data_IF_934755471492
#
_entry.id   IF_934755471492
#
_cell.length_a   1.000
_cell.length_b   1.000
_cell.length_c   1.000
_cell.angle_alpha   90.00
_cell.angle_beta   90.00
_cell.angle_gamma   90.00
#
_symmetry.space_group_name_H-M   'P 1'
#
loop_
_entity.id
_entity.type
_entity.pdbx_description
1 polymer ?
#
# COMPACT_ATOMS: atom_id res chain seq x y z
N UNK A 1 -8.13 2.28 -33.27
CA UNK A 1 -8.22 1.10 -32.66
C UNK A 1 -9.09 0.30 -32.93
N UNK A 2 -9.06 -0.44 -33.36
CA UNK A 2 -10.44 -1.97 -33.74
C UNK A 2 -10.58 -2.94 -32.65
N UNK A 3 -11.74 -3.43 -32.07
CA UNK A 3 -11.64 -4.23 -30.68
C UNK A 3 -11.02 -5.35 -30.61
N UNK A 4 -9.91 -5.85 -31.97
CA UNK A 4 -9.26 -6.98 -32.16
C UNK A 4 -7.75 -6.41 -31.94
N UNK A 5 -7.71 -5.20 -32.27
CA UNK A 5 -6.12 -4.64 -31.95
C UNK A 5 -6.47 -3.76 -30.49
N UNK A 6 -7.17 -4.10 -29.85
CA UNK A 6 -7.24 -3.76 -28.29
C UNK A 6 -7.40 -4.81 -27.76
N UNK A 7 -7.86 -5.86 -28.02
CA UNK A 7 -7.50 -6.79 -27.13
C UNK A 7 -6.39 -7.46 -27.13
N UNK A 8 -5.29 -7.01 -28.61
CA UNK A 8 -4.73 -8.04 -28.71
C UNK A 8 -2.91 -7.46 -27.98
N UNK A 9 -3.73 -5.74 -27.65
CA UNK A 9 -3.24 -4.82 -26.90
C UNK A 9 -2.70 -5.27 -25.45
N UNK A 10 -3.87 -5.59 -24.95
CA UNK A 10 -3.88 -5.77 -23.89
C UNK A 10 -3.86 -7.37 -22.90
N UNK A 11 -3.42 -8.31 -23.96
CA UNK A 11 -3.68 -9.51 -23.44
C UNK A 11 -2.32 -10.43 -23.79
N UNK A 12 -1.15 -9.42 -24.52
CA UNK A 12 0.11 -9.87 -25.02
C UNK A 12 0.81 -10.58 -23.28
N UNK A 13 1.52 -11.25 -23.76
CA UNK A 13 1.97 -12.17 -22.36
C UNK A 13 2.43 -10.92 -21.36
N UNK A 14 3.66 -10.23 -21.76
CA UNK A 14 4.35 -9.56 -21.31
C UNK A 14 3.42 -8.41 -20.17
N UNK A 15 2.22 -7.91 -21.38
CA UNK A 15 1.10 -7.30 -20.62
C UNK A 15 0.29 -7.76 -19.09
N UNK A 16 -0.05 -9.08 -19.43
CA UNK A 16 -0.53 -9.61 -18.37
C UNK A 16 0.37 -10.08 -17.36
N UNK A 17 1.50 -10.03 -17.77
CA UNK A 17 2.54 -10.81 -16.35
C UNK A 17 2.99 -9.30 -15.87
N UNK A 18 3.00 -8.00 -16.45
CA UNK A 18 2.82 -6.87 -15.71
C UNK A 18 1.77 -6.42 -14.67
N UNK A 19 0.37 -6.96 -15.58
CA UNK A 19 -0.90 -6.61 -14.43
C UNK A 19 -0.30 -7.73 -13.36
N UNK A 20 0.07 -9.38 -13.26
CA UNK A 20 0.08 -9.85 -12.13
C UNK A 20 0.84 -9.30 -11.42
N UNK A 21 1.95 -8.27 -11.54
CA UNK A 21 3.27 -8.25 -11.19
C UNK A 21 3.07 -6.41 -10.21
N UNK A 22 2.23 -6.02 -10.65
CA UNK A 22 1.59 -4.86 -10.08
C UNK A 22 0.47 -5.04 -9.15
N UNK A 23 -0.83 -6.06 -9.69
CA UNK A 23 -1.21 -6.67 -8.76
C UNK A 23 -0.91 -7.25 -7.42
N UNK A 24 0.48 -8.04 -6.78
CA UNK A 24 0.90 -8.80 -6.21
C UNK A 24 1.11 -8.00 -5.61
N UNK A 25 2.27 -7.11 -6.56
CA UNK A 25 3.38 -6.45 -5.22
C UNK A 25 2.27 -5.61 -4.33
N UNK A 26 1.61 -4.76 -5.37
CA UNK A 26 0.34 -3.77 -4.82
C UNK A 26 -0.33 -4.07 -3.54
N UNK A 27 -0.62 -5.32 -3.80
CA UNK A 27 -1.57 -5.98 -3.12
C UNK A 27 -0.89 -6.52 -1.21
N UNK A 28 0.81 -7.15 -1.54
CA UNK A 28 1.52 -7.35 -0.51
C UNK A 28 1.84 -5.99 0.27
N UNK A 29 2.19 -5.05 -0.59
CA UNK A 29 2.37 -3.48 0.36
C UNK A 29 1.35 -3.50 0.84
N UNK A 30 0.10 -3.19 0.57
CA UNK A 30 -1.05 -2.57 1.22
C UNK A 30 -1.12 -3.56 2.34
N UNK A 31 -0.89 -5.12 2.46
CA UNK A 31 -1.58 -5.99 3.50
C UNK A 31 -0.15 -5.71 5.13
N UNK A 32 1.31 -5.47 4.54
CA UNK A 32 2.15 -4.69 5.46
C UNK A 32 2.01 -3.48 5.86
N UNK A 33 1.37 -2.54 4.68
CA UNK A 33 0.67 -1.37 5.34
C UNK A 33 -0.35 -1.41 6.30
N UNK A 34 -1.13 -2.30 5.95
CA UNK A 34 -2.65 -2.53 6.90
C UNK A 34 -2.17 -3.20 8.61
N UNK A 35 -0.80 -4.05 8.75
CA UNK A 35 -0.07 -4.34 9.72
C UNK A 35 0.67 -2.87 10.34
N UNK A 36 1.38 -2.75 9.60
CA UNK A 36 2.64 -1.42 10.06
C UNK A 36 2.00 0.10 10.51
N UNK A 37 0.61 0.70 9.73
CA UNK A 37 -0.12 1.28 10.03
C UNK A 37 -1.06 1.24 10.88
N UNK A 38 -1.08 0.20 10.97
CA UNK A 38 -2.31 -0.32 12.85
C UNK A 38 -1.26 0.26 14.01
N UNK A 39 -0.11 -0.52 13.95
CA UNK A 39 1.10 -0.21 14.56
C UNK A 39 2.01 1.12 14.98
N UNK A 40 1.66 2.03 14.19
CA UNK A 40 2.30 3.16 14.01
C UNK A 40 1.04 4.40 14.90
N UNK A 41 -0.50 4.03 13.99
CA UNK A 41 -1.21 4.87 14.62
C UNK A 41 -1.66 4.12 15.90
N UNK A 42 -1.51 2.82 16.79
CA UNK A 42 -1.35 3.15 18.06
C UNK A 42 -0.26 3.34 18.92
N UNK A 43 0.95 3.57 18.58
CA UNK A 43 2.31 4.13 19.02
C UNK A 43 1.98 5.46 19.41
N UNK A 44 1.18 6.24 18.37
CA UNK A 44 1.25 7.27 18.21
C UNK A 44 0.16 7.94 19.20
N UNK A 45 -1.15 7.24 19.06
CA UNK A 45 -2.29 7.55 20.19
C UNK A 45 -1.87 7.59 21.75
N UNK A 46 -1.33 5.93 21.85
CA UNK A 46 -1.28 5.45 23.31
C UNK A 46 0.08 5.58 24.21
N UNK A 47 0.96 6.27 22.89
CA UNK A 47 2.64 6.48 23.80
C UNK A 47 2.89 8.10 23.36
N UNK A 48 3.18 8.51 24.53
CA UNK A 48 4.27 9.40 25.19
C UNK A 48 5.68 9.10 25.26
N UNK A 49 6.61 9.84 24.54
CA UNK A 49 7.74 9.92 23.91
C UNK A 49 8.40 10.70 23.35
N UNK A 50 9.55 11.33 23.92
CA UNK A 50 10.55 12.01 23.02
C UNK A 50 10.03 11.83 21.33
N UNK A 51 10.34 12.75 20.70
CA UNK A 51 10.53 12.73 19.16
C UNK A 51 9.38 12.15 18.33
N UNK A 52 8.27 11.65 19.33
CA UNK A 52 6.64 11.40 18.61
C UNK A 52 6.24 12.42 17.63
N UNK A 53 6.68 13.67 17.35
CA UNK A 53 6.00 14.64 16.80
C UNK A 53 7.23 14.27 15.06
N UNK A 54 8.38 13.85 15.40
CA UNK A 54 9.32 13.41 14.31
C UNK A 54 8.98 12.11 13.87
N UNK A 55 8.42 11.20 14.27
CA UNK A 55 7.56 9.75 13.90
C UNK A 55 6.58 10.11 12.72
N UNK A 56 5.20 10.81 13.60
CA UNK A 56 4.30 11.71 12.80
C UNK A 56 4.56 12.21 11.64
N UNK A 57 5.54 13.02 11.22
CA UNK A 57 5.72 14.11 10.38
C UNK A 57 7.13 12.90 9.14
N UNK A 58 7.29 11.69 9.45
CA UNK A 58 7.96 11.20 8.87
C UNK A 58 7.15 10.06 7.93
N UNK A 59 5.84 9.57 9.08
CA UNK A 59 4.34 9.41 8.25
C UNK A 59 4.18 9.72 7.08
N UNK A 60 4.37 11.30 6.91
CA UNK A 60 3.90 12.24 5.70
C UNK A 60 4.51 12.14 4.62
N UNK A 61 6.39 11.80 4.84
CA UNK A 61 7.32 12.23 3.64
C UNK A 61 6.74 11.60 2.40
N UNK A 62 6.22 10.45 2.53
CA UNK A 62 5.65 10.22 0.93
C UNK A 62 4.86 11.20 0.50
N UNK A 63 3.75 12.25 0.76
CA UNK A 63 3.39 13.40 0.71
C UNK A 63 4.21 14.28 0.50
N UNK A 64 5.10 14.36 0.82
CA UNK A 64 5.70 15.58 0.34
C UNK A 64 7.22 15.55 -0.16
N UNK A 65 7.73 14.25 -0.63
CA UNK A 65 8.42 14.24 -1.52
C UNK A 65 8.26 13.70 -2.86
N UNK A 66 8.45 14.18 -3.75
CA UNK A 66 8.49 13.46 -5.48
C UNK A 66 8.96 12.36 -4.95
N UNK A 67 8.00 11.55 -5.40
CA UNK A 67 8.14 9.82 -5.49
C UNK A 67 9.41 9.61 -6.31
N UNK A 68 9.68 9.87 -7.45
CA UNK A 68 11.01 9.79 -7.76
C UNK A 68 12.11 10.08 -7.25
N UNK A 69 12.22 10.99 -6.50
CA UNK A 69 13.51 11.33 -5.32
C UNK A 69 13.39 9.90 -4.29
N UNK A 70 12.40 9.96 -3.99
CA UNK A 70 11.51 8.88 -2.99
C UNK A 70 12.69 6.85 -3.25
N UNK A 71 11.90 7.17 -4.93
CA UNK A 71 12.36 5.70 -5.19
C UNK A 71 13.98 5.30 -5.66
N UNK A 72 14.78 6.87 -5.95
CA UNK A 72 16.19 7.27 -6.13
C UNK A 72 17.00 6.51 -4.64
N UNK A 73 16.11 7.55 -3.59
CA UNK A 73 17.33 7.28 -2.03
C UNK A 73 16.75 5.65 -2.09
N UNK A 74 15.44 5.22 -1.74
CA UNK A 74 15.10 3.93 -1.58
C UNK A 74 16.07 2.82 -2.26
N UNK A 75 16.42 3.14 -3.53
CA UNK A 75 17.12 2.36 -4.53
C UNK A 75 18.68 2.14 -4.10
N UNK A 76 19.30 3.80 -3.55
CA UNK A 76 20.26 3.42 -2.86
C UNK A 76 21.07 2.74 -1.59
N UNK A 77 19.77 3.06 -1.22
CA UNK A 77 19.86 1.95 0.16
C UNK A 77 19.92 0.90 0.78
N UNK A 78 18.95 0.50 -0.92
CA UNK A 78 18.43 -1.13 -0.72
C UNK A 78 19.48 -1.92 -1.89
N UNK A 79 20.44 -1.39 -2.92
CA UNK A 79 21.29 -1.89 -3.83
C UNK A 79 22.58 -2.71 -2.76
N UNK A 80 23.09 -3.69 -3.15
CA UNK A 80 23.83 -4.61 -2.50
C UNK A 80 24.85 -3.86 -2.30
N UNK A 81 25.33 -2.64 -2.45
CA UNK A 81 26.66 -1.96 -1.80
C UNK A 81 26.15 -1.33 -1.17
N UNK A 82 24.34 -0.92 -0.62
CA UNK A 82 23.56 0.51 0.19
C UNK A 82 23.99 -0.31 1.36
N UNK A 83 23.55 0.66 2.63
CA UNK A 83 23.54 0.30 3.63
C UNK A 83 22.39 -0.66 4.26
N UNK A 84 21.57 -1.08 4.00
CA UNK A 84 20.37 -1.77 3.91
C UNK A 84 20.41 -3.34 3.35
N UNK A 85 20.74 -2.61 1.78
CA UNK A 85 20.89 -3.72 0.69
C UNK A 85 22.22 -4.48 1.10
N UNK A 86 23.03 -3.80 1.21
CA UNK A 86 24.69 -5.02 1.57
C UNK A 86 24.64 -5.66 3.23
N UNK A 87 23.54 -5.28 3.89
CA UNK A 87 23.58 -6.24 5.14
C UNK A 87 23.19 -7.34 4.26
N UNK A 88 21.75 -7.34 3.93
CA UNK A 88 20.72 -8.43 3.45
C UNK A 88 21.81 -9.71 2.22
N UNK A 89 22.53 -8.95 1.75
CA UNK A 89 23.16 -9.25 0.36
C UNK A 89 24.20 -10.34 0.88
N UNK A 90 24.89 -10.17 2.25
CA UNK A 90 25.51 -10.93 2.78
C UNK A 90 25.41 -12.35 3.38
N UNK A 91 24.06 -12.20 3.51
CA UNK A 91 22.48 -13.73 3.34
C UNK A 91 22.27 -14.18 1.60
N UNK A 92 22.80 -13.68 0.79
CA UNK A 92 22.48 -13.94 -0.64
C UNK A 92 20.72 -13.75 -0.70
N UNK A 93 20.40 -12.32 -0.01
CA UNK A 93 19.22 -11.65 -0.58
C UNK A 93 19.49 -9.98 -0.68
N UNK A 94 18.95 -9.73 -2.52
CA UNK A 94 18.76 -8.66 -3.25
C UNK A 94 17.44 -8.23 -2.86
N UNK A 95 17.20 -7.03 -2.48
CA UNK A 95 16.25 -6.01 -2.11
C UNK A 95 15.88 -5.69 -3.72
N UNK A 96 17.01 -4.37 -4.01
CA UNK A 96 16.98 -3.46 -5.52
C UNK A 96 17.20 -4.50 -6.62
N UNK A 97 16.10 -3.90 -7.64
CA UNK A 97 15.83 -4.64 -9.03
C UNK A 97 15.12 -6.25 -8.32
N UNK A 98 14.48 -5.81 -7.56
CA UNK A 98 13.87 -7.46 -7.48
C UNK A 98 12.10 -6.77 -7.01
N UNK A 99 11.31 -7.54 -6.85
CA UNK A 99 10.15 -7.78 -6.63
C UNK A 99 9.58 -7.20 -5.75
N UNK A 100 10.68 -7.62 -4.34
CA UNK A 100 11.04 -7.13 -3.07
C UNK A 100 10.81 -5.38 -2.95
N UNK A 101 12.00 -5.19 -3.82
CA UNK A 101 12.15 -3.69 -3.83
C UNK A 101 11.21 -3.09 -4.31
N UNK A 102 9.85 -3.42 -5.20
CA UNK A 102 9.12 -2.78 -5.41
C UNK A 102 7.83 -2.52 -4.24
N UNK A 103 8.28 -3.99 -3.76
CA UNK A 103 6.97 -4.13 -2.25
C UNK A 103 7.33 -2.95 -1.38
N UNK A 104 8.95 -3.16 -1.34
CA UNK A 104 9.30 -1.71 0.03
C UNK A 104 9.00 -0.12 -0.57
N UNK A 105 9.46 0.04 -1.75
CA UNK A 105 8.81 1.37 -2.37
C UNK A 105 7.33 1.24 -2.34
N UNK A 106 6.63 0.50 -2.75
CA UNK A 106 5.19 0.76 -2.31
C UNK A 106 4.51 0.47 -0.95
N UNK A 107 5.18 -0.01 0.23
CA UNK A 107 5.36 0.05 1.66
C UNK A 107 5.90 1.48 2.02
N UNK A 108 6.53 2.15 1.48
CA UNK A 108 6.36 3.23 1.42
C UNK A 108 5.78 4.49 1.38
N UNK A 109 5.26 4.49 0.11
CA UNK A 109 4.23 5.00 -0.38
C UNK A 109 2.64 5.33 0.44
N UNK A 110 2.82 3.84 0.48
CA UNK A 110 1.28 3.45 1.27
C UNK A 110 1.56 3.38 3.03
N UNK A 111 1.77 3.47 3.42
CA UNK A 111 1.84 3.16 4.47
C UNK A 111 1.47 4.95 5.72
N UNK A 112 1.11 6.22 4.75
CA UNK A 112 0.37 7.23 5.63
C UNK A 112 -1.38 6.49 5.22
N UNK A 113 -1.77 6.35 4.46
CA UNK A 113 -3.07 5.94 4.20
C UNK A 113 -3.45 4.93 4.86
N UNK A 114 -3.40 3.91 5.73
CA UNK A 114 -3.73 3.00 6.65
C UNK A 114 -3.28 4.05 8.46
N UNK A 115 -2.22 4.73 8.61
CA UNK A 115 -2.37 5.22 9.87
C UNK A 115 -2.86 6.23 9.75
N UNK A 116 -3.37 7.14 9.12
CA UNK A 116 -3.85 8.51 9.16
C UNK A 116 -5.73 7.80 9.13
N UNK A 117 -6.01 6.90 8.30
CA UNK A 117 -7.35 6.09 8.58
C UNK A 117 -7.79 5.53 10.13
N UNK A 118 -6.47 4.88 10.71
CA UNK A 118 -7.07 4.26 12.02
C UNK A 118 -6.83 4.94 13.19
N UNK A 119 -6.01 6.14 12.90
CA UNK A 119 -6.05 6.92 13.97
C UNK A 119 -6.77 7.99 14.93
N UNK A 120 -7.42 8.30 13.82
CA UNK A 120 -8.66 9.26 14.44
C UNK A 120 -9.75 8.13 15.15
N UNK A 121 -9.58 6.78 14.71
CA UNK A 121 -10.52 6.19 15.56
C UNK A 121 -10.44 5.54 16.84
N UNK A 122 -8.71 5.67 16.84
CA UNK A 122 -8.13 5.36 18.12
C UNK A 122 -8.18 6.24 19.00
N UNK A 123 -8.09 7.46 18.87
CA UNK A 123 -8.22 8.65 19.20
C UNK A 123 -9.38 8.71 19.86
N UNK A 124 -10.53 8.33 19.38
CA UNK A 124 -12.04 8.42 20.06
C UNK A 124 -12.58 7.71 20.70
N UNK A 125 -11.54 5.96 20.84
CA UNK A 125 -11.93 4.69 21.43
C UNK A 125 -11.50 5.43 22.88
N UNK A 126 -12.30 5.59 23.98
CA UNK A 126 -12.05 5.65 25.12
C UNK A 126 -11.54 4.89 26.02
N UNK A 127 -10.75 4.64 26.37
CA UNK A 127 -9.67 3.79 27.12
C UNK A 127 -10.19 3.34 28.48
N UNK A 128 -11.65 3.72 29.33
CA UNK A 128 -12.16 3.09 29.78
C UNK A 128 -12.90 1.94 29.78
N UNK A 129 -13.11 1.13 28.00
CA UNK A 129 -13.62 -0.16 27.73
C UNK A 129 -12.03 -0.94 27.95
N UNK A 130 -10.80 -0.32 27.78
CA UNK A 130 -9.83 -1.25 27.93
C UNK A 130 -9.93 -1.23 29.65
N UNK A 131 -9.65 -0.70 30.29
CA UNK A 131 -9.39 -0.52 31.72
C UNK A 131 -10.67 -1.36 32.35
N UNK A 132 -12.13 -1.62 32.35
CA UNK A 132 -13.12 -2.12 32.22
C UNK A 132 -12.78 -3.41 32.12
N UNK A 133 -12.41 -3.92 30.97
CA UNK A 133 -11.73 -5.44 30.66
C UNK A 133 -11.13 -5.59 31.43
N UNK A 134 -9.56 -4.52 31.54
CA UNK A 134 -8.76 -5.08 32.51
C UNK A 134 -8.88 -5.66 33.92
N UNK A 135 -9.66 -5.03 34.38
CA UNK A 135 -10.59 -5.14 35.87
C UNK A 135 -11.48 -6.42 35.96
N UNK A 136 -11.70 -6.69 34.91
CA UNK A 136 -12.59 -7.98 34.68
C UNK A 136 -11.30 -9.19 34.40
N UNK A 137 -10.17 -9.19 34.81
CA UNK A 137 -9.26 -9.79 34.11
C UNK A 137 -8.79 -10.42 32.77
N UNK A 138 -9.12 -9.49 31.81
CA UNK A 138 -8.93 -10.06 30.28
C UNK A 138 -7.34 -9.15 30.41
N UNK A 139 -6.75 -10.27 29.64
CA UNK A 139 -5.18 -10.20 29.26
C UNK A 139 -5.39 -8.88 27.91
N UNK A 140 -3.90 -8.21 27.75
CA UNK A 140 -3.55 -7.22 27.00
C UNK A 140 -4.03 -7.96 25.45
N UNK A 141 -3.80 -9.30 24.82
CA UNK A 141 -4.19 -9.14 23.65
C UNK A 141 -5.20 -9.73 23.45
N UNK A 142 -6.43 -10.19 24.36
CA UNK A 142 -7.63 -10.49 24.54
C UNK A 142 -8.51 -9.18 24.28
N UNK A 143 -7.82 -7.84 24.98
CA UNK A 143 -8.63 -6.40 24.93
C UNK A 143 -8.24 -6.32 23.55
N UNK A 144 -7.14 -6.33 23.26
CA UNK A 144 -6.78 -5.86 21.91
C UNK A 144 -7.73 -6.66 20.53
N UNK A 145 -7.68 -7.46 20.62
CA UNK A 145 -8.52 -8.76 19.92
C UNK A 145 -10.19 -8.89 19.91
N UNK A 146 -10.49 -8.42 21.69
CA UNK A 146 -12.37 -8.54 21.30
C UNK A 146 -12.79 -6.69 21.51
N UNK A 147 -12.04 -5.81 21.71
CA UNK A 147 -12.34 -4.64 21.90
C UNK A 147 -12.00 -3.42 20.36
N UNK A 148 -10.60 -3.59 21.04
CA UNK A 148 -10.36 -2.74 20.04
C UNK A 148 -10.33 -2.80 18.39
N UNK A 149 -9.48 -4.57 18.07
CA UNK A 149 -9.77 -4.47 16.66
C UNK A 149 -10.91 -4.58 16.06
N UNK A 150 -12.19 -4.70 16.45
CA UNK A 150 -13.07 -4.85 15.88
C UNK A 150 -14.15 -3.49 15.42
N UNK A 151 -13.16 -2.44 16.16
CA UNK A 151 -13.89 -0.99 16.57
C UNK A 151 -13.21 -0.25 15.28
N UNK A 152 -11.89 -0.73 15.30
CA UNK A 152 -10.67 -0.22 14.32
C UNK A 152 -10.50 -0.92 12.51
N UNK A 153 -11.21 -1.80 12.50
CA UNK A 153 -11.29 -3.14 11.59
C UNK A 153 -11.38 -2.42 10.60
N UNK A 154 -13.30 -1.80 10.27
CA UNK A 154 -13.67 -0.75 9.28
C UNK A 154 -12.55 0.33 8.84
N UNK A 155 -11.69 0.76 9.24
CA UNK A 155 -10.60 2.05 9.52
C UNK A 155 -9.56 1.69 8.45
N UNK A 156 -9.19 0.22 9.25
CA UNK A 156 -8.36 -0.61 8.50
C UNK A 156 -8.18 -1.02 7.10
N UNK A 157 -9.59 -1.29 6.88
CA UNK A 157 -10.10 -1.84 5.58
C UNK A 157 -10.19 -0.91 4.70
N UNK A 158 -10.55 0.47 5.16
CA UNK A 158 -10.44 1.39 4.32
C UNK A 158 -9.04 2.14 3.75
N UNK A 159 -8.11 2.49 4.88
CA UNK A 159 -6.87 2.72 4.81
C UNK A 159 -5.88 1.47 3.71
N UNK A 160 -6.35 0.60 3.91
CA UNK A 160 -5.59 -0.99 3.14
C UNK A 160 -6.24 -0.58 1.42
N UNK A 161 -7.65 -0.60 1.27
CA UNK A 161 -8.26 0.24 0.08
C UNK A 161 -7.67 1.55 -0.64
N UNK A 162 -7.83 2.22 0.09
CA UNK A 162 -6.86 3.68 -0.47
C UNK A 162 -5.34 3.20 -0.86
N UNK A 163 -4.50 2.87 0.20
CA UNK A 163 -3.41 2.42 -0.33
C UNK A 163 -3.10 1.46 -0.89
N UNK A 164 -3.73 0.55 -0.97
CA UNK A 164 -3.87 -0.69 -2.84
C UNK A 164 -4.25 0.02 -3.68
N UNK A 165 -5.02 0.82 -3.95
CA UNK A 165 -5.26 1.79 -5.09
C UNK A 165 -3.69 2.56 -5.14
N UNK A 166 -3.72 2.93 -4.22
CA UNK A 166 -2.64 4.43 -4.75
C UNK A 166 -1.36 3.19 -5.15
N UNK A 167 -0.89 2.34 -4.67
CA UNK A 167 -0.33 1.51 -4.90
C UNK A 167 -0.17 0.94 -6.73
N UNK A 168 -1.33 0.80 -7.20
CA UNK A 168 -1.85 0.25 -8.12
C UNK A 168 -1.01 1.01 -9.41
N UNK A 169 -1.06 2.71 -9.16
CA UNK A 169 -0.58 3.93 -9.93
C UNK A 169 0.60 4.60 -9.58
N UNK A 170 1.31 3.66 -8.90
CA UNK A 170 2.87 4.56 -8.37
C UNK A 170 3.81 3.60 -9.82
N UNK A 171 4.29 5.06 -10.05
CA UNK A 171 5.30 5.07 -10.94
C UNK A 171 6.81 5.20 -10.82
N UNK A 172 6.94 6.79 -10.05
CA UNK A 172 7.38 7.54 -9.85
C UNK A 172 8.80 6.69 -9.03
N UNK A 173 8.55 5.89 -7.37
CA UNK A 173 9.32 5.59 -6.98
C UNK A 173 9.38 4.23 -7.82
N UNK A 174 8.75 3.40 -8.21
CA UNK A 174 9.26 1.99 -8.51
C UNK A 174 10.38 2.34 -9.99
N UNK A 175 10.08 3.20 -10.70
CA UNK A 175 11.39 3.11 -12.19
C UNK A 175 12.49 3.12 -11.57
N UNK A 176 13.12 3.50 -10.17
CA UNK A 176 14.05 3.18 -10.28
C UNK A 176 14.36 2.02 -9.16
N UNK A 177 13.36 1.38 -8.74
CA UNK A 177 14.13 0.88 -7.76
C UNK A 177 13.00 -1.43 -8.68
N UNK A 178 12.70 -1.06 -9.07
CA UNK A 178 12.20 -2.06 -9.87
C UNK A 178 13.18 -2.77 -11.05
N UNK A 179 14.15 -2.47 -11.76
CA UNK A 179 15.14 -2.81 -12.56
C UNK A 179 14.57 -3.41 -13.62
N UNK A 180 13.45 -2.71 -14.14
CA UNK A 180 12.43 -3.25 -15.22
C UNK A 180 12.60 -4.21 -16.63
N UNK A 181 12.74 -5.73 -15.23
CA UNK A 181 12.85 -6.71 -16.14
C UNK A 181 11.59 -7.18 -16.50
N UNK A 182 11.81 -7.90 -18.10
CA UNK A 182 10.49 -8.14 -18.88
C UNK A 182 9.74 -9.51 -17.70
N UNK A 183 8.19 -9.65 -17.90
CA UNK A 183 8.01 -10.91 -16.87
C UNK A 183 7.93 -11.22 -15.85
N UNK A 184 9.28 -10.48 -15.10
CA UNK A 184 9.91 -10.37 -13.92
C UNK A 184 9.44 -9.39 -12.76
N UNK A 185 10.29 -8.22 -12.79
CA UNK A 185 9.79 -6.58 -12.32
C UNK A 185 9.29 -5.57 -12.92
N UNK A 186 8.56 -5.41 -14.00
CA UNK A 186 7.82 -4.81 -15.39
C UNK A 186 6.70 -5.00 -14.27
N UNK A 187 6.36 -3.31 -14.08
CA UNK A 187 5.01 -2.69 -13.48
C UNK A 187 3.88 -2.55 -14.61
N UNK A 188 2.91 -2.85 -14.65
CA UNK A 188 2.02 -2.53 -15.59
C UNK A 188 2.05 -0.52 -15.92
N UNK A 189 2.37 -0.03 -15.27
CA UNK A 189 3.03 1.64 -15.63
C UNK A 189 4.15 2.06 -16.32
N UNK A 190 4.78 1.27 -16.17
CA UNK A 190 5.90 0.90 -16.61
C UNK A 190 6.18 0.55 -18.38
N UNK A 191 4.78 -0.65 -18.30
CA UNK A 191 5.13 -0.73 -19.89
C UNK A 191 4.02 0.43 -20.47
N UNK A 192 2.95 0.85 -20.09
CA UNK A 192 2.87 1.95 -20.47
C UNK A 192 3.65 3.02 -20.21
N UNK A 193 4.56 3.67 -20.18
CA UNK A 193 5.19 4.18 -20.14
C UNK A 193 6.45 3.93 -21.53
N UNK A 194 6.81 2.62 -21.53
CA UNK A 194 7.85 1.89 -22.37
C UNK A 194 6.64 1.87 -23.97
N UNK A 195 5.71 1.91 -23.97
CA UNK A 195 4.83 2.39 -25.04
C UNK A 195 4.43 3.37 -25.64
N UNK A 196 4.56 4.80 -24.60
CA UNK A 196 4.35 5.73 -25.17
C UNK A 196 5.84 5.93 -25.69
N UNK A 197 7.21 5.75 -25.40
CA UNK A 197 8.38 5.89 -25.55
C UNK A 197 8.92 5.44 -26.84
N UNK A 198 7.87 4.11 -27.08
CA UNK A 198 7.94 3.67 -28.56
C UNK A 198 6.83 4.60 -29.74
N UNK A 199 6.10 5.61 -29.24
CA UNK A 199 4.81 5.90 -29.70
C UNK A 199 3.75 5.41 -30.19
N UNK A 200 3.92 4.23 -29.40
CA UNK A 200 2.55 3.10 -29.74
C UNK A 200 1.51 3.68 -28.85
N UNK A 201 0.99 4.82 -28.76
CA UNK A 201 0.07 5.48 -28.56
C UNK A 201 -1.69 4.85 -27.78
N UNK A 202 -2.00 3.78 -29.12
CA UNK A 202 -3.08 3.05 -29.01
C UNK A 202 -2.95 1.74 -27.84
N UNK A 203 -1.73 1.10 -28.11
CA UNK A 203 -1.53 0.46 -26.87
C UNK A 203 -1.28 0.90 -25.58
N UNK A 204 -0.21 1.81 -25.16
CA UNK A 204 -0.18 2.58 -23.93
C UNK A 204 -2.06 2.99 -23.68
N UNK A 205 -2.83 3.19 -24.51
CA UNK A 205 -4.07 3.98 -23.85
C UNK A 205 -4.90 2.83 -23.92
N UNK A 206 -5.07 1.48 -24.71
CA UNK A 206 -5.84 0.28 -23.86
C UNK A 206 -5.22 -0.16 -22.82
N UNK A 207 -3.97 -0.48 -22.32
CA UNK A 207 -3.27 -1.02 -20.79
C UNK A 207 -3.94 0.07 -19.98
N UNK A 208 -3.55 1.33 -19.96
CA UNK A 208 -4.35 1.99 -19.29
C UNK A 208 -5.88 1.73 -19.03
N UNK A 209 -6.22 1.99 -19.88
CA UNK A 209 -7.95 1.94 -19.95
C UNK A 209 -7.91 0.90 -18.79
N UNK A 210 -7.39 -0.38 -19.39
CA UNK A 210 -8.08 -1.86 -18.38
C UNK A 210 -7.57 -1.29 -16.79
N UNK A 211 -6.31 -0.72 -16.78
CA UNK A 211 -5.50 -0.64 -15.12
C UNK A 211 -6.96 0.34 -14.86
N UNK A 212 -7.53 1.58 -15.43
CA UNK A 212 -8.04 2.45 -14.71
C UNK A 212 -9.42 1.67 -14.41
N UNK A 213 -10.15 0.74 -15.69
CA UNK A 213 -11.13 0.15 -15.30
C UNK A 213 -11.29 -0.65 -13.66
N UNK A 214 -9.89 -1.72 -13.66
CA UNK A 214 -9.79 -2.72 -12.27
C UNK A 214 -9.67 -1.76 -11.25
N UNK A 215 -8.84 -0.63 -11.04
CA UNK A 215 -8.92 0.04 -10.21
C UNK A 215 -10.13 0.61 -9.21
N UNK A 216 -10.88 1.39 -10.90
CA UNK A 216 -11.92 2.05 -10.55
C UNK A 216 -12.76 0.95 -9.44
N UNK A 217 -12.70 -0.09 -10.42
CA UNK A 217 -13.75 -1.82 -9.45
C UNK A 217 -13.54 -2.28 -8.36
N UNK A 218 -12.42 -2.25 -7.75
CA UNK A 218 -11.90 -2.14 -6.39
C UNK A 218 -12.13 -1.60 -5.72
N UNK A 219 -11.75 0.12 -6.03
CA UNK A 219 -11.97 1.30 -5.17
C UNK A 219 -14.10 1.37 -4.77
N UNK A 220 -14.71 1.14 -5.84
CA UNK A 220 -15.86 0.62 -5.55
C UNK A 220 -16.45 -0.46 -4.61
N UNK A 221 -16.02 -1.55 -4.97
CA UNK A 221 -15.88 -2.51 -4.37
C UNK A 221 -15.71 -2.26 -2.39
N UNK A 222 -14.38 -1.86 -2.38
CA UNK A 222 -14.15 -1.20 -0.95
C UNK A 222 -15.05 -0.52 -0.64
N UNK A 223 -15.43 0.64 -1.70
CA UNK A 223 -16.89 1.72 -0.93
C UNK A 223 -17.84 1.44 -0.86
N UNK A 224 -18.27 -0.06 -1.44
CA UNK A 224 -19.91 -0.51 -0.84
C UNK A 224 -19.25 -1.72 0.75
N UNK A 225 -18.08 -1.73 0.54
CA UNK A 225 -17.89 -3.07 1.87
C UNK A 225 -17.79 -1.92 3.10
N UNK A 226 -17.19 -0.33 3.04
CA UNK A 226 -17.08 0.32 4.13
C UNK A 226 -19.02 1.09 4.08
N UNK A 227 -19.58 1.35 3.60
CA UNK A 227 -21.05 1.53 3.70
C UNK A 227 -22.00 0.45 4.21
N UNK A 228 -21.40 -0.61 3.95
CA UNK A 228 -22.24 -1.84 4.29
C UNK A 228 -21.54 -1.77 5.83
N UNK A 229 -20.48 -1.85 6.33
CA UNK A 229 -19.57 -1.94 7.57
C UNK A 229 -20.68 -0.46 8.27
N UNK A 230 -20.43 0.79 8.17
CA UNK A 230 -20.68 1.99 8.68
C UNK A 230 -22.52 1.34 9.09
N UNK A 231 -23.10 1.17 7.86
CA UNK A 231 -24.97 0.91 8.82
C UNK A 231 -25.02 -0.23 10.02
N UNK A 232 -24.13 -1.49 9.71
CA UNK A 232 -24.29 -2.62 10.57
C UNK A 232 -23.72 -1.38 12.38
N UNK A 233 -22.78 -0.79 11.79
CA UNK A 233 -22.49 -0.16 13.39
C UNK A 233 -23.46 0.99 13.94
N UNK A 234 -24.06 1.77 12.90
CA UNK A 234 -25.42 1.92 13.34
C UNK A 234 -26.70 1.61 13.69
N UNK A 235 -27.12 0.73 13.35
CA UNK A 235 -28.33 0.19 13.42
C UNK A 235 -28.30 -0.90 14.25
N UNK A 236 -27.04 -1.08 15.28
CA UNK A 236 -26.96 -1.59 16.69
C UNK A 236 -26.88 -1.30 18.09
N UNK A 237 -27.79 0.62 17.26
CA UNK A 237 -28.18 1.45 18.52
C UNK A 237 -29.50 2.42 18.34
N UNK A 238 -30.34 1.15 17.54
CA UNK A 238 -31.82 1.22 17.70
C UNK A 238 -32.76 0.26 18.55
#
# INVERSE_FOLDING_TARGET
MSPSEFWEAITRERVLASYKVSFITAFIASLINAVMGVILAWVLVRYKFPGKRILDGMIELPFALPTAVAGIALTSLTADTGLIGGFFAKFGISIAYTRVGITVALVFVGIPFVTRAVQPVLEKLDPVYEEAAGVMGAGRFRIFRKIILPEILPSVLTGFGLAFGRCLGEYGSVVFIAGNKPFETEITPLIIMSELQEYDYKSATAIALVMLAVSFFILFLNSMIQQRNARILRGGNA
#
